data_IF_542017034766
#
_entry.id   IF_542017034766
#
_cell.length_a   1.000
_cell.length_b   1.000
_cell.length_c   1.000
_cell.angle_alpha   90.00
_cell.angle_beta   90.00
_cell.angle_gamma   90.00
#
_symmetry.space_group_name_H-M   'P 1'
#
loop_
_entity.id
_entity.type
_entity.pdbx_description
1 polymer ?
#
# COMPACT_ATOMS: atom_id res chain seq x y z
N UNK A 1 -18.97 51.71 27.37
CA UNK A 1 -17.93 51.96 25.90
C UNK A 1 -17.28 50.92 25.74
N UNK A 2 -17.35 49.45 25.88
CA UNK A 2 -16.77 48.30 25.60
C UNK A 2 -17.06 47.98 23.80
N UNK A 3 -16.26 47.17 23.47
CA UNK A 3 -16.45 46.80 22.29
C UNK A 3 -17.04 45.24 22.39
N UNK A 4 -18.54 44.37 21.78
CA UNK A 4 -18.57 43.41 21.43
C UNK A 4 -19.42 43.12 20.34
N UNK A 5 -17.96 42.60 19.80
CA UNK A 5 -17.70 41.84 19.00
C UNK A 5 -16.91 40.69 18.40
N UNK A 6 -15.92 39.93 19.50
CA UNK A 6 -15.59 38.67 18.84
C UNK A 6 -15.50 37.81 20.57
N UNK A 7 -17.03 37.32 20.50
CA UNK A 7 -17.22 35.96 21.16
C UNK A 7 -18.26 35.15 19.98
N UNK A 8 -17.89 33.87 19.98
CA UNK A 8 -18.66 33.28 18.80
C UNK A 8 -17.59 33.38 17.73
N UNK A 9 -16.59 32.41 17.81
CA UNK A 9 -16.70 31.30 17.36
C UNK A 9 -15.68 29.99 17.88
N UNK A 10 -15.80 29.66 19.14
CA UNK A 10 -15.38 28.41 19.73
C UNK A 10 -16.31 27.54 18.98
N UNK A 11 -15.84 26.74 17.74
CA UNK A 11 -16.12 25.19 17.22
C UNK A 11 -14.96 24.50 17.64
N UNK A 12 -15.57 23.60 18.99
CA UNK A 12 -15.05 22.21 18.91
C UNK A 12 -14.91 21.39 17.57
N UNK A 13 -13.37 21.79 17.25
CA UNK A 13 -13.73 20.45 15.86
C UNK A 13 -13.67 19.41 16.92
N UNK A 14 -14.50 18.77 16.32
CA UNK A 14 -15.17 17.16 16.57
C UNK A 14 -14.55 16.02 15.45
N UNK A 15 -13.89 15.52 16.30
CA UNK A 15 -13.20 14.98 15.35
C UNK A 15 -13.98 13.78 13.95
N UNK A 16 -14.17 14.60 12.98
CA UNK A 16 -14.57 13.58 11.96
C UNK A 16 -13.51 12.62 11.43
N UNK A 17 -14.24 11.21 11.57
CA UNK A 17 -13.75 10.39 11.37
C UNK A 17 -13.56 10.59 9.43
N UNK A 18 -12.38 10.99 9.28
CA UNK A 18 -11.77 10.74 7.93
C UNK A 18 -11.42 9.24 7.05
N UNK A 19 -12.20 9.40 6.27
CA UNK A 19 -12.72 8.48 5.64
C UNK A 19 -11.91 8.82 3.99
N UNK A 20 -10.73 7.65 4.28
CA UNK A 20 -10.15 7.18 3.30
C UNK A 20 -10.88 6.93 2.03
N UNK A 21 -10.83 7.99 0.63
CA UNK A 21 -11.60 6.99 -0.22
C UNK A 21 -10.60 6.59 -1.07
N UNK A 22 -9.88 5.47 -1.52
CA UNK A 22 -9.63 4.68 -2.67
C UNK A 22 -10.09 4.69 -4.21
N UNK A 23 -9.59 4.85 -4.81
CA UNK A 23 -9.44 5.26 -6.36
C UNK A 23 -10.62 3.87 -6.52
N UNK A 24 -11.38 3.80 -7.15
CA UNK A 24 -12.25 2.63 -7.72
C UNK A 24 -11.70 1.53 -8.80
N UNK A 25 -11.63 0.66 -8.60
CA UNK A 25 -11.60 -1.01 -8.83
C UNK A 25 -12.60 -0.75 -10.26
N UNK A 26 -11.96 -1.23 -11.19
CA UNK A 26 -12.34 -1.78 -12.42
C UNK A 26 -13.36 -3.18 -12.09
N UNK A 27 -13.77 -3.67 -13.31
CA UNK A 27 -15.06 -4.78 -12.46
C UNK A 27 -14.01 -5.75 -12.62
N UNK A 28 -13.20 -6.45 -13.82
CA UNK A 28 -12.03 -7.39 -13.49
C UNK A 28 -11.18 -7.24 -12.48
N UNK A 29 -10.70 -5.83 -11.94
CA UNK A 29 -9.98 -5.67 -10.84
C UNK A 29 -10.69 -6.25 -9.39
N UNK A 30 -11.82 -5.47 -9.34
CA UNK A 30 -13.10 -5.85 -8.09
C UNK A 30 -13.15 -7.62 -8.15
N UNK A 31 -13.07 -8.18 -9.30
CA UNK A 31 -12.90 -9.89 -9.20
C UNK A 31 -12.04 -10.28 -8.47
N UNK A 32 -11.00 -9.72 -9.11
CA UNK A 32 -9.42 -10.28 -8.54
C UNK A 32 -9.24 -9.53 -6.75
N UNK A 33 -9.80 -8.53 -6.93
CA UNK A 33 -10.24 -8.06 -5.06
C UNK A 33 -10.71 -8.90 -4.03
N UNK A 34 -12.00 -8.92 -4.53
CA UNK A 34 -13.12 -9.85 -3.85
C UNK A 34 -12.65 -11.58 -3.52
N UNK A 35 -12.11 -11.60 -4.30
CA UNK A 35 -12.11 -13.36 -4.42
C UNK A 35 -11.43 -13.87 -3.09
N UNK A 36 -11.74 -14.74 -2.20
CA UNK A 36 -11.12 -15.02 -0.94
C UNK A 36 -9.75 -16.29 -1.61
N UNK A 37 -9.43 -16.29 -2.26
CA UNK A 37 -8.00 -17.44 -2.71
C UNK A 37 -7.04 -16.55 -2.23
N UNK A 38 -6.65 -17.62 -1.51
CA UNK A 38 -5.04 -17.07 -0.33
C UNK A 38 -4.03 -17.02 -1.19
N UNK A 39 -3.85 -17.50 -2.86
CA UNK A 39 -3.15 -17.39 -4.11
C UNK A 39 -3.67 -16.96 -5.15
N UNK A 40 -3.65 -15.75 -5.46
CA UNK A 40 -4.26 -14.99 -7.03
C UNK A 40 -3.18 -14.70 -8.35
N UNK A 41 -3.10 -16.02 -9.14
CA UNK A 41 -2.38 -16.02 -10.20
C UNK A 41 -3.21 -14.87 -11.18
N UNK A 42 -2.67 -13.72 -11.72
CA UNK A 42 -2.88 -12.95 -12.17
C UNK A 42 -2.17 -12.45 -13.81
N UNK A 43 -2.58 -13.42 -14.36
CA UNK A 43 -1.96 -13.64 -16.03
C UNK A 43 -2.99 -12.46 -16.76
N UNK A 44 -2.64 -11.51 -17.03
CA UNK A 44 -3.25 -10.35 -17.91
C UNK A 44 -2.12 -9.17 -18.23
N UNK A 45 -2.58 -8.88 -19.89
CA UNK A 45 -2.36 -8.17 -20.67
C UNK A 45 -1.58 -6.90 -20.02
N UNK A 46 -1.25 -5.58 -20.89
CA UNK A 46 -0.53 -4.37 -20.20
C UNK A 46 -2.27 -4.15 -20.49
N UNK A 47 -2.16 -2.57 -19.53
CA UNK A 47 -3.18 -1.58 -19.10
C UNK A 47 -4.07 -2.33 -18.19
N UNK A 48 -3.91 -3.65 -17.92
CA UNK A 48 -5.27 -4.04 -17.29
C UNK A 48 -4.79 -3.52 -15.96
N UNK A 49 -3.75 -2.55 -15.26
CA UNK A 49 -3.86 -1.95 -14.35
C UNK A 49 -3.43 -3.13 -12.96
N UNK A 50 -2.59 -3.66 -13.21
CA UNK A 50 -2.00 -5.38 -11.99
C UNK A 50 -1.50 -4.11 -10.80
N UNK A 51 -0.59 -3.24 -11.45
CA UNK A 51 -0.15 -2.18 -10.49
C UNK A 51 -0.66 -1.80 -9.56
N UNK A 52 -1.68 -1.09 -10.66
CA UNK A 52 -3.04 0.15 -9.22
C UNK A 52 -3.54 -1.15 -8.59
N UNK A 53 -4.04 -2.34 -9.21
CA UNK A 53 -4.76 -2.99 -7.89
C UNK A 53 -3.77 -3.44 -6.83
N UNK A 54 -2.39 -3.81 -6.91
CA UNK A 54 -1.87 -4.65 -5.97
C UNK A 54 -1.63 -3.37 -4.90
N UNK A 55 -0.96 -1.79 -5.46
CA UNK A 55 -1.19 -0.97 -4.74
C UNK A 55 -2.18 -0.75 -3.71
N UNK A 56 -3.09 -1.31 -4.12
CA UNK A 56 -4.49 -0.77 -3.12
C UNK A 56 -4.67 -1.59 -2.77
N UNK A 57 -4.40 -3.06 -2.73
CA UNK A 57 -4.40 -4.15 -1.93
C UNK A 57 -3.25 -4.22 -0.92
N UNK A 58 -2.37 -3.48 -1.04
CA UNK A 58 -1.32 -3.59 -0.07
C UNK A 58 -1.39 -2.81 1.17
N UNK A 59 -2.51 -1.07 0.61
CA UNK A 59 -2.79 -0.23 0.71
C UNK A 59 -3.55 -0.57 2.02
N UNK A 60 -5.23 -1.05 1.59
CA UNK A 60 -6.38 -1.83 2.46
C UNK A 60 -5.58 -2.63 3.60
N UNK A 61 -4.28 -3.32 3.10
CA UNK A 61 -3.65 -4.40 4.03
C UNK A 61 -3.28 -3.71 4.81
N UNK A 62 -2.41 -2.73 4.84
CA UNK A 62 -1.41 -2.22 5.84
C UNK A 62 -2.31 -0.94 6.92
N UNK A 63 -3.21 -0.72 6.42
CA UNK A 63 -4.60 0.31 6.69
C UNK A 63 -5.25 -0.67 7.69
N UNK A 64 -5.35 -2.00 7.73
CA UNK A 64 -6.11 -2.71 9.26
C UNK A 64 -4.92 -3.17 9.24
N UNK A 65 -3.64 -2.70 10.09
CA UNK A 65 -2.82 -2.89 11.49
C UNK A 65 -1.94 -4.34 10.58
N UNK A 66 -2.07 -4.25 9.41
CA UNK A 66 -1.32 -6.10 8.91
C UNK A 66 -0.24 -5.43 7.72
N UNK A 67 0.24 -6.59 7.98
CA UNK A 67 2.09 -6.41 7.20
C UNK A 67 2.01 -6.96 5.37
N UNK A 68 2.57 -5.80 4.89
CA UNK A 68 2.34 -6.13 3.12
C UNK A 68 3.53 -5.96 2.45
N UNK A 69 3.86 -6.86 1.51
CA UNK A 69 5.36 -6.93 1.04
C UNK A 69 4.62 -6.44 -0.74
N UNK A 70 5.45 -5.77 -1.38
CA UNK A 70 5.65 -5.46 -2.45
C UNK A 70 7.32 -5.94 -3.39
N UNK A 71 6.94 -6.91 -4.04
CA UNK A 71 8.58 -7.74 -4.28
C UNK A 71 8.38 -7.47 -5.62
N UNK A 72 9.48 -7.46 -6.32
CA UNK A 72 9.70 -7.22 -7.89
C UNK A 72 10.89 -7.89 -8.16
N UNK A 73 11.27 -8.74 -9.58
CA UNK A 73 12.53 -9.34 -9.42
C UNK A 73 13.72 -8.74 -9.41
N UNK A 74 13.58 -7.24 -9.75
CA UNK A 74 14.97 -5.89 -9.37
C UNK A 74 14.70 -5.20 -8.76
N UNK A 75 15.91 -4.32 -8.28
CA UNK A 75 15.10 -3.21 -7.40
C UNK A 75 14.81 -2.19 -8.68
N UNK A 76 15.45 -1.85 -9.58
CA UNK A 76 15.18 -0.93 -10.89
C UNK A 76 13.30 -1.32 -10.73
N UNK A 77 13.07 -2.43 -11.18
CA UNK A 77 11.98 -2.70 -10.88
C UNK A 77 10.69 -2.45 -10.33
N UNK A 78 11.36 -2.43 -9.38
CA UNK A 78 10.36 -2.77 -7.68
C UNK A 78 10.05 -0.91 -7.32
N UNK A 79 11.09 -0.36 -7.92
CA UNK A 79 10.94 1.34 -7.79
C UNK A 79 9.82 1.65 -8.29
N UNK A 80 8.92 1.06 -9.57
CA UNK A 80 8.01 1.25 -10.16
C UNK A 80 6.98 1.46 -9.12
N UNK A 81 6.64 0.15 -8.76
CA UNK A 81 5.89 0.20 -7.56
C UNK A 81 5.97 0.59 -6.50
N UNK A 82 7.14 0.86 -5.84
CA UNK A 82 7.65 1.88 -4.95
C UNK A 82 6.83 3.46 -4.78
N UNK A 83 7.35 3.95 -5.92
CA UNK A 83 6.80 5.17 -6.89
C UNK A 83 4.96 5.21 -6.53
N UNK A 84 4.61 4.77 -6.85
CA UNK A 84 2.89 4.53 -6.33
C UNK A 84 2.30 4.33 -4.96
N UNK A 85 3.28 3.47 -4.49
CA UNK A 85 2.99 2.77 -2.66
C UNK A 85 3.33 4.26 -2.26
N UNK A 86 4.78 5.27 -2.51
CA UNK A 86 5.06 6.14 -1.56
C UNK A 86 3.75 7.37 -1.76
N UNK A 87 3.72 7.57 -3.31
CA UNK A 87 3.01 8.86 -3.45
C UNK A 87 1.81 8.36 -2.84
N UNK A 88 1.10 7.30 -2.71
CA UNK A 88 -0.37 7.00 -1.66
C UNK A 88 0.11 7.47 -0.06
N UNK A 89 1.57 6.63 0.26
CA UNK A 89 1.81 7.40 1.60
C UNK A 89 1.68 8.77 1.50
N UNK A 90 2.29 10.01 1.15
CA UNK A 90 1.96 10.91 1.20
C UNK A 90 0.63 11.53 1.39
N UNK A 91 -0.38 10.93 0.28
CA UNK A 91 -1.77 11.38 0.01
C UNK A 91 -2.48 10.94 1.46
N UNK A 92 -1.97 10.19 2.26
CA UNK A 92 -2.45 9.48 3.41
C UNK A 92 -1.44 9.93 4.86
N UNK A 93 -0.84 10.74 4.46
CA UNK A 93 -0.29 11.76 5.83
C UNK A 93 -1.02 12.05 6.91
N UNK A 94 -1.57 12.61 6.02
CA UNK A 94 -2.83 13.31 7.24
C UNK A 94 -3.93 12.10 7.75
N UNK A 95 -3.71 10.69 7.65
CA UNK A 95 -4.44 9.82 8.74
C UNK A 95 -2.76 9.20 9.74
N UNK A 96 -2.04 9.59 9.63
CA UNK A 96 -0.43 9.27 10.54
C UNK A 96 0.42 8.34 9.35
N UNK A 97 0.28 8.04 7.97
CA UNK A 97 1.06 7.84 7.46
C UNK A 97 2.54 8.08 7.30
N UNK A 98 3.19 7.47 7.83
CA UNK A 98 4.89 7.89 7.45
C UNK A 98 5.66 7.32 6.43
N UNK A 99 6.20 8.16 5.57
CA UNK A 99 7.35 7.42 4.47
C UNK A 99 8.73 7.46 4.51
N UNK A 100 9.18 6.25 4.69
CA UNK A 100 10.76 5.90 4.84
C UNK A 100 11.40 5.92 3.50
N UNK A 101 11.62 6.71 2.57
CA UNK A 101 11.84 6.22 1.45
C UNK A 101 13.38 6.15 1.55
N UNK A 102 14.38 6.06 2.52
CA UNK A 102 15.58 5.18 2.38
C UNK A 102 15.36 3.55 2.40
N UNK A 103 14.26 3.13 3.07
CA UNK A 103 14.09 2.00 3.41
C UNK A 103 13.00 1.26 2.48
N UNK A 104 12.60 2.37 1.73
CA UNK A 104 11.44 1.82 0.77
C UNK A 104 9.92 1.08 1.85
N UNK A 105 9.80 2.16 2.63
CA UNK A 105 8.71 1.66 3.86
C UNK A 105 7.71 2.89 3.46
N UNK A 106 6.29 2.21 4.03
CA UNK A 106 5.29 3.16 4.26
C UNK A 106 4.55 2.60 5.47
N UNK A 107 4.72 3.02 6.84
CA UNK A 107 4.11 2.71 8.04
C UNK A 107 2.56 3.25 8.15
N UNK A 108 1.78 2.50 9.11
CA UNK A 108 0.65 3.27 9.78
C UNK A 108 0.68 3.38 11.31
N UNK A 109 -0.37 4.32 11.71
CA UNK A 109 -0.16 4.02 13.25
C UNK A 109 -0.24 3.05 14.18
N UNK A 110 -1.38 2.18 13.34
CA UNK A 110 -1.61 0.86 13.81
C UNK A 110 -1.10 0.06 14.05
N UNK A 111 0.15 0.19 13.31
CA UNK A 111 1.54 -1.27 13.09
C UNK A 111 1.68 -1.40 12.30
N UNK A 112 0.43 -1.61 11.03
CA UNK A 112 0.71 -2.01 9.53
C UNK A 112 1.38 -1.02 8.91
N UNK A 113 2.16 -2.40 8.15
CA UNK A 113 3.23 -1.54 7.16
C UNK A 113 3.37 -2.05 5.72
N UNK A 114 3.43 -1.09 4.66
CA UNK A 114 4.28 -1.68 3.56
C UNK A 114 5.36 -1.56 2.80
N UNK A 115 6.06 -2.81 3.03
CA UNK A 115 7.85 -2.66 2.49
C UNK A 115 7.62 -3.47 1.00
N UNK A 116 9.02 -2.62 0.17
CA UNK A 116 9.28 -2.80 -1.36
C UNK A 116 10.45 -3.48 -1.49
N UNK A 117 10.43 -4.88 -1.94
CA UNK A 117 11.84 -5.48 -1.98
C UNK A 117 12.32 -6.00 -3.81
N UNK A 118 13.20 -6.64 -3.44
CA UNK A 118 13.46 -7.26 -4.29
C UNK A 118 13.67 -8.61 -4.47
N UNK A 119 13.25 -9.51 -5.46
CA UNK A 119 13.82 -10.71 -5.43
C UNK A 119 15.34 -10.89 -6.16
N UNK A 120 16.22 -10.24 -6.20
CA UNK A 120 17.44 -10.48 -6.33
C UNK A 120 18.36 -11.25 -5.64
N UNK A 121 18.03 -10.97 -4.52
CA UNK A 121 18.67 -11.89 -3.88
C UNK A 121 17.73 -12.70 -2.23
N UNK A 122 17.44 -13.59 -3.11
CA UNK A 122 16.13 -14.35 -2.31
C UNK A 122 16.15 -14.14 -0.72
N UNK A 123 17.61 -14.95 -0.62
CA UNK A 123 17.98 -14.34 0.86
C UNK A 123 17.35 -13.65 1.89
N UNK A 124 17.25 -12.35 1.41
CA UNK A 124 16.74 -10.75 2.06
C UNK A 124 15.08 -11.05 1.96
N UNK A 125 14.86 -11.59 1.94
CA UNK A 125 13.16 -11.98 1.78
C UNK A 125 12.66 -12.88 2.80
N UNK A 126 13.91 -13.84 3.79
CA UNK A 126 13.66 -14.79 4.73
C UNK A 126 13.25 -13.47 6.35
N UNK A 127 12.70 -14.71 6.82
CA UNK A 127 12.78 -13.68 8.18
C UNK A 127 11.66 -12.62 8.73
N UNK A 128 10.64 -12.31 7.73
CA UNK A 128 9.42 -11.54 8.28
C UNK A 128 8.41 -12.62 7.86
N UNK A 129 7.19 -12.03 9.09
CA UNK A 129 6.21 -12.61 8.53
C UNK A 129 5.08 -11.53 8.25
N UNK A 130 4.21 -11.95 6.71
CA UNK A 130 3.60 -11.42 6.32
C UNK A 130 1.86 -11.60 5.85
N UNK A 131 1.53 -10.80 6.23
CA UNK A 131 -0.65 -10.74 6.14
C UNK A 131 -0.73 -10.77 4.39
N UNK A 132 0.32 -10.41 3.62
CA UNK A 132 -0.26 -10.11 2.31
C UNK A 132 1.26 -9.50 1.13
N UNK A 133 1.29 -9.52 -0.05
CA UNK A 133 2.40 -9.95 -0.55
C UNK A 133 1.70 -9.87 -2.32
N UNK A 134 2.67 -8.84 -2.98
CA UNK A 134 2.36 -8.71 -4.34
C UNK A 134 3.55 -9.09 -4.79
N UNK A 135 3.71 -10.12 -5.81
CA UNK A 135 4.67 -10.45 -6.83
C UNK A 135 4.91 -9.66 -8.01
N UNK A 136 5.13 -8.35 -8.07
CA UNK A 136 5.40 -8.09 -9.09
C UNK A 136 6.34 -8.74 -10.48
N UNK A 137 5.89 -8.42 -11.84
CA UNK A 137 6.47 -9.32 -12.74
C UNK A 137 7.03 -10.63 -12.69
N UNK A 138 6.40 -11.47 -11.79
CA UNK A 138 6.36 -12.71 -11.49
C UNK A 138 7.16 -14.03 -11.94
N UNK A 139 6.66 -13.57 -13.22
CA UNK A 139 6.74 -14.39 -14.55
C UNK A 139 8.89 -14.31 -14.59
N UNK A 140 9.10 -13.41 -14.19
CA UNK A 140 10.62 -13.64 -14.23
C UNK A 140 10.98 -13.07 -12.97
N UNK A 141 10.54 -13.29 -11.98
CA UNK A 141 11.15 -14.08 -10.55
C UNK A 141 11.90 -15.06 -11.15
N UNK A 142 13.28 -15.73 -10.40
CA UNK A 142 13.76 -16.86 -9.73
C UNK A 142 13.10 -17.94 -9.06
N UNK A 143 12.42 -19.24 -9.32
CA UNK A 143 11.97 -20.07 -8.70
C UNK A 143 12.51 -19.99 -7.11
N UNK A 144 13.94 -20.32 -7.13
CA UNK A 144 14.42 -20.26 -5.65
C UNK A 144 13.70 -18.83 -4.50
N UNK A 145 13.21 -17.87 -4.73
CA UNK A 145 12.20 -17.13 -4.24
C UNK A 145 11.39 -17.65 -3.60
N UNK A 146 10.48 -18.32 -4.24
CA UNK A 146 9.24 -19.24 -3.61
C UNK A 146 9.19 -20.69 -3.29
N UNK A 147 10.60 -21.04 -3.10
CA UNK A 147 10.62 -22.65 -2.72
C UNK A 147 11.49 -22.52 -1.49
#
# INVERSE_FOLDING_TARGET
MEDPKFSKFFVEETEKERRVQLPKLHENQKTVAESDSRWKILCAGRRFGKTRLGVQLCIETAMAGKRAWWVAPTFSIARVGWRDIMMAGYDLASMGAEVKMGDMIVSFPNGGFISVKSADNPQRLRGEGLDFLVMDEAAFVKEETWT
#
